data_IF_949650827585
#
_entry.id   IF_949650827585
#
_cell.length_a   1.000
_cell.length_b   1.000
_cell.length_c   1.000
_cell.angle_alpha   90.00
_cell.angle_beta   90.00
_cell.angle_gamma   90.00
#
_symmetry.space_group_name_H-M   'P 1'
#
loop_
_entity.id
_entity.type
_entity.pdbx_description
1 polymer ?
#
# COMPACT_ATOMS: atom_id res chain seq x y z
N UNK A 1 -18.12 19.71 48.52
CA UNK A 1 -17.16 19.43 49.15
C UNK A 1 -16.38 18.00 48.55
N UNK A 2 -15.62 18.39 47.07
CA UNK A 2 -14.59 16.91 46.91
C UNK A 2 -12.73 17.35 46.92
N UNK A 3 -12.21 16.85 48.29
CA UNK A 3 -11.07 16.95 48.72
C UNK A 3 -9.77 16.59 47.43
N UNK A 4 -8.98 17.92 47.21
CA UNK A 4 -7.70 17.51 46.45
C UNK A 4 -6.96 16.64 47.16
N UNK A 5 -6.21 15.98 46.64
CA UNK A 5 -5.50 15.64 47.63
C UNK A 5 -3.69 16.17 47.12
N UNK A 6 -3.51 16.47 48.36
CA UNK A 6 -2.15 17.51 48.84
C UNK A 6 -1.01 16.90 48.36
N UNK A 7 0.13 17.19 47.12
CA UNK A 7 1.45 16.69 47.50
C UNK A 7 1.89 16.38 45.96
N UNK A 8 1.58 16.41 45.10
CA UNK A 8 1.99 16.71 43.15
C UNK A 8 2.24 18.05 43.41
N UNK A 9 3.72 18.33 42.86
CA UNK A 9 3.95 19.13 42.25
C UNK A 9 3.27 19.28 41.11
N UNK A 10 2.92 20.26 40.06
CA UNK A 10 2.58 19.89 38.65
C UNK A 10 4.22 19.44 37.47
N UNK A 11 3.96 18.48 37.17
CA UNK A 11 4.69 18.10 36.54
C UNK A 11 4.40 19.22 35.05
N UNK A 12 5.52 20.20 35.11
CA UNK A 12 5.24 21.75 34.18
C UNK A 12 6.04 21.32 32.89
N UNK A 13 5.02 20.51 31.69
CA UNK A 13 5.76 20.04 30.77
C UNK A 13 5.94 21.18 29.68
N UNK A 14 7.23 21.52 29.46
CA UNK A 14 7.36 22.96 28.60
C UNK A 14 7.73 22.56 26.85
N UNK A 15 7.52 23.46 26.05
CA UNK A 15 7.55 23.28 25.05
C UNK A 15 8.90 23.88 25.02
N UNK A 16 9.88 22.73 24.22
CA UNK A 16 10.92 23.67 23.96
C UNK A 16 11.19 24.49 22.68
N UNK A 17 10.00 24.89 21.84
CA UNK A 17 9.75 25.28 20.50
C UNK A 17 9.32 26.76 20.74
N UNK A 18 9.24 26.78 21.94
CA UNK A 18 7.92 28.07 22.18
C UNK A 18 8.33 28.72 23.06
N UNK A 19 9.73 28.30 24.18
CA UNK A 19 10.68 28.97 24.89
C UNK A 19 11.60 30.39 24.37
N UNK A 20 11.46 30.73 23.08
CA UNK A 20 12.24 31.86 22.77
C UNK A 20 11.93 32.81 22.80
N UNK A 21 10.55 33.94 23.42
CA UNK A 21 10.24 34.92 23.11
C UNK A 21 9.88 35.58 25.28
N UNK A 22 10.60 35.32 25.55
CA UNK A 22 10.60 35.97 27.13
C UNK A 22 11.78 36.25 28.36
N UNK A 23 13.18 36.20 27.65
CA UNK A 23 13.95 37.24 28.51
C UNK A 23 14.77 38.57 28.07
N UNK A 24 14.04 39.61 28.12
CA UNK A 24 14.73 40.82 28.13
C UNK A 24 15.14 41.27 29.47
N UNK A 25 16.06 42.12 30.28
CA UNK A 25 16.73 43.05 31.24
C UNK A 25 16.52 42.05 32.84
N UNK A 26 18.06 41.69 33.23
CA UNK A 26 18.48 42.34 34.02
C UNK A 26 19.72 41.90 34.00
N UNK A 27 20.90 42.76 34.32
CA UNK A 27 22.08 43.53 34.89
C UNK A 27 23.38 41.91 35.73
N UNK A 28 24.47 42.19 34.71
CA UNK A 28 26.27 41.77 34.93
C UNK A 28 26.20 42.66 35.95
N UNK A 29 27.41 42.78 36.85
CA UNK A 29 28.71 42.34 36.64
C UNK A 29 29.55 40.97 37.60
N UNK A 30 30.97 41.08 37.18
CA UNK A 30 32.25 41.05 36.24
C UNK A 30 33.23 40.21 37.60
N UNK A 31 33.89 40.05 36.18
CA UNK A 31 35.48 39.42 36.43
C UNK A 31 36.14 38.44 35.80
N UNK A 32 36.78 38.14 34.96
CA UNK A 32 38.08 38.91 34.23
C UNK A 32 38.98 37.96 33.46
N UNK A 33 39.90 38.22 32.22
CA UNK A 33 40.64 37.45 31.18
C UNK A 33 41.77 36.98 31.62
N UNK A 34 41.67 35.91 31.19
CA UNK A 34 43.75 35.37 31.07
C UNK A 34 43.81 33.80 30.16
N UNK A 35 44.84 33.91 29.41
CA UNK A 35 44.76 33.37 28.43
C UNK A 35 45.83 32.19 28.39
N UNK A 36 45.41 30.78 27.93
CA UNK A 36 45.92 29.57 26.71
C UNK A 36 47.23 28.60 27.67
N UNK A 37 47.28 27.64 28.19
CA UNK A 37 47.61 26.93 26.76
C UNK A 37 46.90 25.56 27.10
N UNK A 38 46.88 24.76 25.08
CA UNK A 38 46.64 23.29 25.31
C UNK A 38 47.84 22.97 26.13
N UNK A 39 47.19 21.73 26.94
CA UNK A 39 48.00 20.55 27.00
C UNK A 39 47.66 19.27 27.30
N UNK A 40 47.85 18.16 26.55
CA UNK A 40 47.33 17.03 25.93
C UNK A 40 47.59 16.33 27.81
N UNK A 41 46.55 14.94 27.62
CA UNK A 41 46.53 14.06 28.62
C UNK A 41 45.94 14.00 29.80
N UNK A 42 44.71 12.81 29.79
CA UNK A 42 44.88 12.09 30.28
C UNK A 42 44.55 12.40 32.23
N UNK A 43 42.95 12.64 32.62
CA UNK A 43 42.93 11.56 33.72
C UNK A 43 41.43 11.50 33.87
N UNK A 44 40.99 10.63 33.99
CA UNK A 44 39.47 9.68 34.05
C UNK A 44 38.40 10.65 35.02
N UNK A 45 37.34 11.08 34.59
CA UNK A 45 35.70 11.15 35.29
C UNK A 45 34.78 10.33 34.67
N UNK A 46 34.51 9.18 35.44
CA UNK A 46 33.29 8.36 35.58
C UNK A 46 31.96 9.28 35.59
N UNK A 47 31.80 9.60 34.38
CA UNK A 47 30.28 9.98 34.26
C UNK A 47 28.99 8.63 33.95
N UNK A 48 28.32 9.33 35.63
CA UNK A 48 27.55 8.73 35.83
C UNK A 48 26.10 7.62 35.13
N UNK A 49 26.85 6.46 34.62
CA UNK A 49 25.94 5.25 34.43
C UNK A 49 24.93 5.23 34.70
N UNK A 50 23.66 5.87 34.58
CA UNK A 50 22.00 5.69 35.06
C UNK A 50 21.32 4.63 34.64
N UNK A 51 22.20 3.43 34.27
CA UNK A 51 21.83 2.33 34.21
C UNK A 51 22.31 1.32 35.19
N UNK A 52 21.55 1.13 36.22
CA UNK A 52 22.17 -0.47 36.90
C UNK A 52 22.89 -1.12 36.07
N UNK A 53 24.23 -2.14 36.69
CA UNK A 53 24.96 -3.17 36.13
C UNK A 53 23.61 -4.09 36.16
N UNK A 54 23.26 -4.07 35.43
CA UNK A 54 22.40 -5.66 34.79
C UNK A 54 23.69 -6.87 35.00
N UNK A 55 23.79 -7.61 35.47
CA UNK A 55 24.53 -8.72 35.38
C UNK A 55 24.17 -9.82 34.22
N UNK A 56 25.28 -9.66 32.94
CA UNK A 56 25.33 -10.12 32.01
C UNK A 56 25.43 -11.59 32.51
N UNK A 57 24.11 -12.67 32.50
CA UNK A 57 23.95 -14.05 32.32
C UNK A 57 24.94 -14.56 31.34
N UNK A 58 26.18 -14.94 31.30
CA UNK A 58 26.96 -15.40 30.39
C UNK A 58 26.60 -16.38 29.65
N UNK A 59 25.04 -16.38 29.56
CA UNK A 59 24.71 -17.95 28.23
C UNK A 59 23.24 -17.20 27.84
N UNK A 60 23.05 -16.80 26.42
CA UNK A 60 21.97 -16.70 25.98
C UNK A 60 21.40 -18.01 26.20
N UNK A 61 20.01 -18.38 27.56
CA UNK A 61 18.86 -19.04 27.28
C UNK A 61 17.90 -18.88 26.24
N UNK A 62 18.37 -18.20 25.40
CA UNK A 62 17.21 -17.85 24.18
C UNK A 62 17.55 -18.80 23.03
N UNK A 63 16.47 -19.65 22.86
CA UNK A 63 16.87 -20.41 21.57
C UNK A 63 17.60 -19.41 20.46
N UNK A 64 18.88 -20.25 20.12
CA UNK A 64 19.17 -19.80 18.41
C UNK A 64 17.94 -18.88 17.48
N UNK A 65 17.66 -17.81 17.50
CA UNK A 65 17.26 -17.20 16.26
C UNK A 65 17.62 -17.74 14.72
N UNK A 66 17.11 -19.04 14.69
CA UNK A 66 17.64 -19.19 12.85
C UNK A 66 16.55 -18.66 12.49
N UNK A 67 17.01 -17.44 11.46
CA UNK A 67 15.77 -17.10 10.49
C UNK A 67 15.32 -17.90 9.69
N UNK A 68 14.48 -18.03 9.84
CA UNK A 68 13.41 -18.48 8.52
C UNK A 68 14.21 -18.79 7.32
N UNK A 69 14.69 -19.77 6.12
CA UNK A 69 15.02 -19.80 4.92
C UNK A 69 14.16 -18.87 4.34
N UNK A 70 15.05 -18.08 3.40
CA UNK A 70 14.35 -16.72 2.51
C UNK A 70 13.45 -17.32 1.85
N UNK A 71 11.83 -18.22 1.51
CA UNK A 71 11.36 -17.91 0.72
C UNK A 71 11.57 -16.90 -0.44
N UNK A 72 10.69 -17.42 -1.54
CA UNK A 72 10.17 -16.16 -2.73
C UNK A 72 9.63 -14.98 -2.22
N UNK A 73 8.28 -15.74 -1.82
CA UNK A 73 7.30 -15.13 -0.99
C UNK A 73 7.98 -13.80 -0.49
N UNK A 74 8.40 -14.54 1.23
CA UNK A 74 9.30 -13.22 1.55
C UNK A 74 9.80 -12.12 0.85
N UNK A 75 11.10 -13.11 0.23
CA UNK A 75 11.98 -11.60 -0.75
C UNK A 75 10.31 -10.83 -1.25
N UNK A 76 9.82 -11.02 -2.03
CA UNK A 76 8.73 -10.20 -2.59
C UNK A 76 8.08 -9.04 -2.10
N UNK A 77 7.75 -9.78 -0.80
CA UNK A 77 6.89 -9.10 0.13
C UNK A 77 7.82 -7.96 0.35
N UNK A 78 9.13 -8.15 0.65
CA UNK A 78 10.31 -7.20 0.95
C UNK A 78 10.39 -6.30 0.16
N UNK A 79 10.28 -6.54 -1.24
CA UNK A 79 11.12 -5.50 -2.46
C UNK A 79 9.51 -4.49 -2.35
N UNK A 80 8.45 -5.05 -2.29
CA UNK A 80 6.99 -4.51 -2.26
C UNK A 80 7.20 -3.50 -1.35
N UNK A 81 7.49 -3.86 -0.25
CA UNK A 81 7.65 -2.78 0.87
C UNK A 81 8.67 -1.92 0.91
N UNK A 82 9.80 -1.67 0.06
CA UNK A 82 10.77 -0.90 0.07
C UNK A 82 10.31 -0.13 -1.22
N UNK A 83 9.97 -0.57 -2.16
CA UNK A 83 8.89 0.43 -3.13
C UNK A 83 7.58 1.19 -2.64
N UNK A 84 7.28 0.46 -2.04
CA UNK A 84 6.25 1.16 -1.25
C UNK A 84 6.55 2.31 -0.34
N UNK A 85 7.70 2.05 0.45
CA UNK A 85 7.86 3.24 1.17
C UNK A 85 8.25 4.21 0.19
N UNK A 86 9.74 3.80 -0.44
CA UNK A 86 10.11 5.34 -1.41
C UNK A 86 8.98 5.84 -2.22
N UNK A 87 7.63 5.32 -2.41
CA UNK A 87 6.33 5.94 -3.19
C UNK A 87 5.55 6.42 -2.62
N UNK A 88 5.57 6.31 -1.34
CA UNK A 88 4.80 6.92 -0.33
C UNK A 88 5.46 8.08 0.54
N UNK A 89 6.69 7.57 0.66
CA UNK A 89 8.10 9.09 0.87
C UNK A 89 7.55 10.25 0.02
N UNK A 90 7.63 9.85 -1.26
CA UNK A 90 7.73 11.00 -1.76
C UNK A 90 6.10 11.39 -2.54
N UNK A 91 5.08 10.64 -2.38
CA UNK A 91 3.86 11.35 -2.16
C UNK A 91 3.92 12.03 -1.02
N UNK A 92 4.23 11.67 0.17
CA UNK A 92 3.91 12.49 1.15
C UNK A 92 4.89 14.02 1.20
N UNK A 93 6.05 14.03 0.68
CA UNK A 93 7.03 15.14 0.06
C UNK A 93 5.98 16.36 -0.67
N UNK A 94 5.37 15.40 -1.41
CA UNK A 94 4.44 16.40 -2.36
C UNK A 94 3.23 16.72 -1.70
N UNK A 95 2.92 16.70 0.06
CA UNK A 95 1.69 17.28 0.59
C UNK A 95 0.26 15.79 0.62
N UNK A 96 0.98 14.58 0.14
CA UNK A 96 -0.18 13.93 0.19
C UNK A 96 0.00 13.49 1.70
N UNK A 97 -1.38 12.73 2.22
CA UNK A 97 -1.80 12.16 3.52
C UNK A 97 -1.96 10.57 3.11
N UNK A 98 -0.90 9.95 4.33
CA UNK A 98 -1.56 8.68 4.44
C UNK A 98 -2.67 8.35 5.08
N UNK A 99 -3.48 7.40 4.99
CA UNK A 99 -4.82 6.79 5.50
C UNK A 99 -4.56 6.05 6.57
N UNK A 100 -5.73 5.63 7.66
CA UNK A 100 -5.60 4.33 8.17
C UNK A 100 -5.59 3.12 7.49
N UNK A 101 -6.29 3.07 6.25
CA UNK A 101 -7.00 2.31 5.42
C UNK A 101 -6.14 1.72 4.63
N UNK A 102 -5.54 0.05 4.31
CA UNK A 102 -4.67 -0.53 3.67
C UNK A 102 -5.49 -0.86 2.34
N UNK A 103 -4.99 -1.32 1.14
CA UNK A 103 -4.92 -1.66 -0.34
C UNK A 103 -6.09 -3.09 0.38
N UNK A 104 -7.44 -2.85 -0.54
CA UNK A 104 -8.03 -4.30 -0.26
C UNK A 104 -7.48 -5.40 -1.80
N UNK A 105 -6.58 -5.07 -2.41
CA UNK A 105 -5.82 -5.97 -3.60
C UNK A 105 -5.13 -6.96 -2.68
N UNK A 106 -5.01 -7.94 -2.74
CA UNK A 106 -4.18 -9.18 -2.13
C UNK A 106 -2.77 -9.55 -2.64
N UNK A 107 -2.80 -8.59 -3.67
CA UNK A 107 -1.35 -8.42 -4.22
C UNK A 107 -0.24 -7.41 -3.64
N UNK A 108 -1.04 -6.52 -2.84
CA UNK A 108 -0.59 -5.54 -2.09
C UNK A 108 -0.70 -5.06 -0.47
N UNK A 109 0.71 -6.12 -0.17
CA UNK A 109 0.91 -6.83 0.91
C UNK A 109 1.43 -5.40 2.57
N UNK A 110 -0.40 -5.41 2.79
CA UNK A 110 -0.35 -4.49 3.99
C UNK A 110 0.30 -2.72 3.42
N UNK A 111 -0.28 -2.37 1.99
CA UNK A 111 0.17 -1.34 1.86
C UNK A 111 -0.96 0.21 2.19
N UNK A 112 -0.78 0.84 2.85
CA UNK A 112 -1.70 1.78 2.92
C UNK A 112 -1.67 3.08 2.08
N UNK A 113 -3.15 3.31 2.09
CA UNK A 113 -3.83 4.08 0.82
C UNK A 113 -3.16 5.77 1.21
N UNK A 114 -3.25 6.30 0.26
CA UNK A 114 -2.89 7.80 0.03
C UNK A 114 -4.62 8.49 -0.60
N UNK A 115 -4.42 10.00 0.04
CA UNK A 115 -5.34 11.03 -0.62
C UNK A 115 -4.43 11.97 -0.82
N UNK A 116 -4.95 12.74 -1.99
CA UNK A 116 -4.25 14.26 -2.78
C UNK A 116 -4.52 14.73 -1.41
N UNK A 117 -3.10 16.50 -1.76
CA UNK A 117 -3.30 17.19 -0.59
C UNK A 117 -4.81 18.12 -1.18
N UNK A 118 -5.34 18.62 -0.26
CA UNK A 118 -7.04 18.98 -0.19
C UNK A 118 -6.44 20.37 -0.76
N UNK A 119 -7.44 20.98 -2.10
CA UNK A 119 -7.27 21.96 -2.95
C UNK A 119 -8.42 22.67 -2.57
N UNK A 120 -8.45 24.04 -2.05
CA UNK A 120 -9.59 24.80 -1.35
C UNK A 120 -10.59 24.63 -0.16
N UNK A 121 -9.11 23.92 0.33
CA UNK A 121 -10.18 23.20 1.68
C UNK A 121 -10.60 21.53 1.42
N UNK A 122 -11.37 21.90 0.77
CA UNK A 122 -11.75 20.33 0.25
C UNK A 122 -11.08 19.30 0.26
N UNK A 123 -11.43 17.69 1.37
CA UNK A 123 -11.16 17.05 0.98
C UNK A 123 -11.10 15.87 -0.11
N UNK A 124 -10.55 15.69 -1.27
CA UNK A 124 -10.81 14.75 -2.08
C UNK A 124 -10.92 13.15 -1.47
N UNK A 125 -12.37 12.62 -1.51
CA UNK A 125 -13.14 11.34 -0.86
C UNK A 125 -11.83 9.76 -1.66
N UNK A 126 -11.10 10.46 -2.59
CA UNK A 126 -10.19 9.46 -3.65
C UNK A 126 -9.14 8.70 -2.56
N UNK A 127 -9.10 7.45 -2.61
CA UNK A 127 -7.98 6.98 -1.76
C UNK A 127 -7.35 6.00 -2.44
N UNK A 128 -5.84 6.61 -2.58
CA UNK A 128 -4.93 5.48 -3.61
C UNK A 128 -4.03 4.81 -3.20
N UNK A 129 -3.60 4.00 -3.77
CA UNK A 129 -2.88 2.95 -3.30
C UNK A 129 -1.19 3.53 -4.11
N UNK A 130 -0.05 3.30 -3.71
CA UNK A 130 1.04 3.88 -4.15
C UNK A 130 1.14 2.58 -4.93
N UNK A 131 1.42 1.17 -4.97
CA UNK A 131 1.82 -0.27 -5.65
C UNK A 131 0.64 -0.12 -7.08
N UNK A 132 -0.31 -0.59 -6.98
CA UNK A 132 -1.28 -1.05 -7.80
C UNK A 132 -2.09 0.19 -8.75
N UNK A 133 -1.46 1.37 -8.32
CA UNK A 133 -2.62 2.61 -8.52
C UNK A 133 -3.94 2.71 -8.49
N UNK A 134 -4.55 1.64 -7.91
CA UNK A 134 -5.82 1.46 -7.35
C UNK A 134 -6.67 2.29 -6.69
N UNK A 135 -7.67 2.97 -6.91
CA UNK A 135 -8.07 4.35 -6.39
C UNK A 135 -9.49 3.73 -5.73
N UNK A 136 -10.03 4.33 -4.63
CA UNK A 136 -11.02 3.59 -3.75
C UNK A 136 -11.41 4.80 -3.30
N UNK A 137 -13.18 4.94 -3.03
CA UNK A 137 -14.00 5.23 -2.05
C UNK A 137 -14.23 4.72 -1.16
N UNK A 138 -15.03 5.60 -0.21
CA UNK A 138 -15.68 4.88 1.25
C UNK A 138 -17.17 5.33 1.16
N UNK A 139 -17.92 3.84 0.89
CA UNK A 139 -19.47 4.13 1.26
C UNK A 139 -19.67 3.79 2.16
N UNK A 140 -20.58 3.77 3.12
CA UNK A 140 -21.37 3.50 4.07
C UNK A 140 -22.52 2.71 4.31
N UNK A 141 -22.75 1.24 4.58
CA UNK A 141 -23.67 0.70 4.25
C UNK A 141 -24.33 1.21 5.42
N UNK A 142 -25.89 0.46 5.72
CA UNK A 142 -26.89 0.64 5.94
C UNK A 142 -27.03 0.70 7.71
N UNK A 143 -25.90 -0.40 7.78
CA UNK A 143 -25.71 -0.02 9.29
C UNK A 143 -24.67 0.75 9.66
N UNK A 144 -23.90 1.49 8.83
CA UNK A 144 -23.16 2.31 9.34
C UNK A 144 -21.84 2.01 9.07
N UNK A 145 -21.42 1.54 8.92
CA UNK A 145 -19.90 0.12 8.35
C UNK A 145 -19.39 1.31 7.15
N UNK A 146 -18.31 1.50 7.12
CA UNK A 146 -17.53 1.45 6.34
C UNK A 146 -16.79 0.47 5.44
N UNK A 147 -17.03 0.86 4.16
CA UNK A 147 -16.08 0.23 2.94
C UNK A 147 -15.55 0.60 1.89
N UNK A 148 -14.50 0.10 1.63
CA UNK A 148 -13.64 0.54 0.67
C UNK A 148 -14.26 -0.15 -0.71
N UNK A 149 -14.72 0.92 -1.62
CA UNK A 149 -15.35 0.36 -2.89
C UNK A 149 -14.18 0.50 -4.22
N UNK A 150 -13.77 0.08 -4.57
CA UNK A 150 -13.36 0.15 -6.39
C UNK A 150 -14.28 1.66 -7.01
N UNK A 151 -13.36 2.55 -6.87
CA UNK A 151 -13.54 3.89 -7.83
C UNK A 151 -13.37 3.38 -9.40
N UNK A 152 -14.33 3.50 -10.14
CA UNK A 152 -14.92 3.40 -11.92
C UNK A 152 -15.29 4.44 -12.37
N UNK A 153 -13.83 5.39 -12.44
CA UNK A 153 -14.58 6.59 -13.43
C UNK A 153 -15.36 6.38 -14.49
N UNK A 154 -16.29 5.43 -14.88
CA UNK A 154 -17.13 5.53 -15.88
C UNK A 154 -18.67 5.55 -15.39
N UNK A 155 -18.69 5.27 -14.05
CA UNK A 155 -19.99 5.27 -13.40
C UNK A 155 -20.98 6.16 -13.39
N UNK A 156 -19.96 7.37 -13.41
CA UNK A 156 -20.48 9.13 -12.81
C UNK A 156 -21.07 9.34 -13.75
N UNK A 157 -21.22 8.79 -15.28
CA UNK A 157 -21.35 9.46 -16.48
C UNK A 157 -23.15 8.95 -16.41
N UNK A 158 -23.58 8.24 -15.72
CA UNK A 158 -25.15 7.69 -15.85
C UNK A 158 -26.15 8.06 -14.89
N UNK A 159 -25.99 9.11 -14.24
CA UNK A 159 -26.88 9.56 -13.25
C UNK A 159 -26.73 11.10 -13.10
N UNK A 160 -26.24 11.85 -14.61
CA UNK A 160 -26.70 13.00 -14.82
C UNK A 160 -27.70 13.24 -16.46
N UNK A 161 -28.71 12.69 -16.26
CA UNK A 161 -29.50 12.95 -17.61
C UNK A 161 -30.29 14.65 -17.31
N UNK A 162 -29.86 16.01 -17.57
CA UNK A 162 -30.49 16.61 -18.03
C UNK A 162 -30.68 16.55 -19.45
N UNK A 163 -32.13 16.57 -19.69
CA UNK A 163 -32.53 16.81 -21.60
C UNK A 163 -31.96 17.74 -22.27
N UNK A 164 -31.51 18.03 -23.09
CA UNK A 164 -31.77 19.05 -24.18
C UNK A 164 -30.74 18.44 -25.47
N UNK A 165 -31.11 18.09 -26.54
CA UNK A 165 -31.49 18.52 -28.00
C UNK A 165 -29.62 18.91 -28.60
N UNK A 166 -29.26 17.89 -29.60
CA UNK A 166 -29.17 18.70 -31.29
C UNK A 166 -27.56 18.76 -31.51
N UNK A 167 -27.00 17.99 -32.64
CA UNK A 167 -25.94 18.76 -33.74
C UNK A 167 -24.30 18.82 -33.03
N UNK A 168 -23.28 18.54 -33.32
CA UNK A 168 -22.65 17.87 -34.56
C UNK A 168 -21.93 16.96 -34.82
N UNK A 169 -21.86 16.71 -36.06
CA UNK A 169 -20.91 15.49 -36.71
C UNK A 169 -19.63 16.33 -36.99
N UNK A 170 -18.49 16.01 -37.24
CA UNK A 170 -17.44 15.60 -38.40
C UNK A 170 -15.80 15.15 -37.50
N UNK A 171 -15.44 14.25 -38.66
CA UNK A 171 -14.16 13.89 -38.01
C UNK A 171 -12.68 14.62 -38.56
N UNK A 172 -11.54 14.16 -38.41
CA UNK A 172 -10.51 14.94 -39.45
C UNK A 172 -9.38 13.40 -38.34
N UNK A 173 -8.66 12.58 -39.68
CA UNK A 173 -7.59 12.38 -39.58
C UNK A 173 -6.30 12.21 -39.46
N UNK A 174 -5.38 12.18 -39.16
CA UNK A 174 -3.60 12.48 -39.49
C UNK A 174 -2.74 11.68 -38.36
N UNK A 175 -1.79 10.44 -38.49
CA UNK A 175 -0.34 10.11 -38.52
C UNK A 175 0.28 11.19 -38.90
N UNK A 176 1.59 10.88 -38.83
CA UNK A 176 2.35 9.66 -38.47
C UNK A 176 3.72 9.86 -37.62
N UNK A 177 4.57 9.72 -37.37
CA UNK A 177 6.13 9.31 -37.50
C UNK A 177 6.92 9.61 -35.95
N UNK A 178 7.81 9.14 -35.16
CA UNK A 178 8.93 8.29 -35.41
C UNK A 178 9.91 7.98 -34.60
N UNK A 179 10.24 6.43 -34.39
CA UNK A 179 12.15 6.85 -33.67
C UNK A 179 12.05 7.09 -32.67
N UNK A 180 13.29 6.27 -31.62
CA UNK A 180 14.62 6.05 -31.48
C UNK A 180 14.80 4.51 -31.16
N UNK A 181 15.49 4.13 -31.49
CA UNK A 181 16.94 2.95 -31.01
C UNK A 181 17.70 2.51 -30.47
N UNK A 182 17.57 1.73 -29.22
CA UNK A 182 18.75 0.80 -28.97
C UNK A 182 19.58 1.43 -27.64
N UNK A 183 20.79 0.60 -27.12
CA UNK A 183 20.72 -0.64 -26.56
C UNK A 183 21.21 -1.01 -25.79
N UNK A 184 21.61 -2.05 -24.75
CA UNK A 184 22.68 -2.90 -23.85
C UNK A 184 22.64 -2.76 -22.69
N UNK A 185 22.55 -3.68 -21.21
CA UNK A 185 23.17 -4.80 -21.17
C UNK A 185 23.27 -6.46 -21.05
N UNK A 186 23.40 -7.28 -21.46
CA UNK A 186 24.01 -8.70 -20.93
C UNK A 186 23.11 -8.83 -19.30
N UNK A 187 22.78 -10.17 -19.66
CA UNK A 187 23.72 -10.81 -17.96
C UNK A 187 22.83 -12.35 -18.42
N UNK A 188 23.45 -13.40 -19.16
CA UNK A 188 23.63 -14.72 -18.64
C UNK A 188 23.14 -15.43 -17.30
N UNK A 189 22.49 -16.42 -17.24
CA UNK A 189 22.50 -17.85 -16.43
C UNK A 189 21.60 -18.85 -17.48
N UNK A 190 22.16 -20.06 -18.17
CA UNK A 190 21.92 -21.16 -18.61
C UNK A 190 21.51 -22.39 -17.86
N UNK A 191 21.00 -22.83 -17.75
CA UNK A 191 20.57 -24.38 -17.86
C UNK A 191 19.79 -25.12 -17.14
N UNK A 192 18.33 -25.40 -17.58
CA UNK A 192 18.04 -26.68 -17.97
C UNK A 192 16.99 -27.08 -19.23
N UNK A 193 17.78 -27.41 -20.15
CA UNK A 193 17.35 -28.00 -21.79
C UNK A 193 16.28 -29.21 -21.37
N UNK A 194 14.83 -29.01 -21.61
CA UNK A 194 13.96 -29.92 -22.79
C UNK A 194 13.39 -28.96 -23.55
N UNK A 195 13.75 -29.34 -24.32
CA UNK A 195 13.17 -28.94 -25.99
C UNK A 195 11.55 -29.38 -26.08
N UNK A 196 10.60 -28.83 -25.61
CA UNK A 196 9.24 -29.07 -25.78
C UNK A 196 9.02 -28.28 -26.90
N UNK A 197 8.07 -28.87 -27.81
CA UNK A 197 7.80 -28.04 -28.73
C UNK A 197 6.48 -27.27 -28.50
N UNK A 198 7.28 -25.40 -29.19
CA UNK A 198 6.19 -24.35 -28.51
C UNK A 198 4.64 -24.69 -29.65
N UNK A 199 4.27 -25.79 -30.02
CA UNK A 199 2.94 -25.63 -30.50
C UNK A 199 2.30 -26.61 -29.68
N UNK A 200 2.74 -27.63 -28.72
CA UNK A 200 1.30 -27.84 -27.95
C UNK A 200 1.02 -26.82 -26.22
N UNK A 201 1.91 -25.46 -26.18
CA UNK A 201 1.52 -24.93 -25.19
C UNK A 201 0.27 -24.11 -25.32
N UNK A 202 0.30 -23.58 -26.60
CA UNK A 202 -0.46 -23.20 -27.17
C UNK A 202 -2.65 -23.47 -27.79
N UNK A 203 -2.15 -24.74 -27.64
CA UNK A 203 -3.17 -25.76 -28.06
C UNK A 203 -4.22 -25.93 -26.08
N UNK A 204 -3.16 -26.12 -25.19
CA UNK A 204 -3.41 -26.23 -23.85
C UNK A 204 -3.52 -24.80 -22.70
N UNK A 205 -3.26 -24.21 -23.28
CA UNK A 205 -3.68 -22.96 -22.75
C UNK A 205 -5.31 -22.62 -23.78
N UNK A 206 -5.70 -22.93 -24.53
CA UNK A 206 -6.92 -22.41 -25.36
C UNK A 206 -7.87 -23.64 -25.11
N UNK A 207 -7.30 -24.85 -24.49
CA UNK A 207 -8.39 -25.81 -24.03
C UNK A 207 -8.79 -25.34 -22.21
N UNK A 208 -7.92 -24.75 -21.84
CA UNK A 208 -8.25 -24.07 -20.10
C UNK A 208 -8.94 -23.60 -20.44
N UNK A 209 -9.17 -22.18 -21.06
CA UNK A 209 -9.67 -21.46 -22.08
C UNK A 209 -11.11 -21.82 -21.86
N UNK A 210 -11.28 -23.07 -22.88
CA UNK A 210 -12.74 -23.34 -23.04
C UNK A 210 -13.55 -24.01 -21.51
N UNK A 211 -12.82 -24.59 -21.17
CA UNK A 211 -12.96 -25.27 -20.27
C UNK A 211 -13.31 -24.34 -18.85
N UNK A 212 -12.58 -23.32 -18.87
CA UNK A 212 -12.87 -22.45 -18.09
C UNK A 212 -14.27 -21.48 -18.52
N UNK A 213 -14.60 -21.44 -19.27
CA UNK A 213 -15.63 -21.03 -20.27
C UNK A 213 -16.86 -22.00 -19.88
N UNK A 214 -16.77 -22.80 -19.72
CA UNK A 214 -18.04 -23.71 -19.82
C UNK A 214 -18.29 -24.10 -18.20
N UNK A 215 -17.27 -23.55 -17.72
CA UNK A 215 -17.69 -24.36 -15.97
C UNK A 215 -18.01 -22.58 -15.69
N UNK A 216 -17.59 -21.48 -16.20
CA UNK A 216 -18.76 -20.36 -15.69
C UNK A 216 -20.31 -20.76 -17.03
N UNK A 217 -20.72 -20.96 -17.39
CA UNK A 217 -21.97 -21.42 -17.91
C UNK A 217 -22.60 -22.24 -16.94
N UNK A 218 -22.05 -23.32 -16.54
CA UNK A 218 -22.33 -24.37 -15.43
C UNK A 218 -22.72 -23.41 -14.49
N UNK A 219 -21.66 -22.85 -13.87
CA UNK A 219 -22.22 -22.26 -12.43
C UNK A 219 -23.33 -21.26 -12.44
N UNK A 220 -23.28 -20.30 -13.74
CA UNK A 220 -24.34 -19.40 -14.10
C UNK A 220 -25.74 -20.08 -14.17
N UNK A 221 -25.84 -21.06 -14.76
CA UNK A 221 -27.15 -22.30 -14.78
C UNK A 221 -27.35 -22.67 -13.46
N UNK A 222 -26.41 -22.76 -12.75
CA UNK A 222 -26.80 -23.16 -11.56
C UNK A 222 -27.55 -22.31 -10.64
N UNK A 223 -26.90 -21.03 -10.75
CA UNK A 223 -27.02 -19.57 -9.63
C UNK A 223 -28.67 -19.45 -10.32
N UNK A 224 -28.97 -19.52 -11.79
CA UNK A 224 -30.32 -19.55 -11.97
C UNK A 224 -31.11 -20.64 -11.42
N UNK A 225 -31.07 -21.84 -11.18
CA UNK A 225 -31.23 -23.05 -10.88
C UNK A 225 -32.16 -22.98 -9.31
N UNK A 226 -30.70 -22.22 -8.52
CA UNK A 226 -31.02 -22.23 -6.92
C UNK A 226 -31.78 -21.08 -6.66
N UNK A 227 -32.07 -20.05 -7.65
CA UNK A 227 -32.39 -18.44 -7.89
C UNK A 227 -34.36 -19.54 -7.94
N UNK A 228 -34.52 -19.77 -8.77
CA UNK A 228 -36.14 -20.31 -8.93
C UNK A 228 -36.44 -20.95 -8.21
N UNK A 229 -36.43 -21.76 -7.30
CA UNK A 229 -36.29 -22.26 -5.77
C UNK A 229 -37.10 -21.73 -4.99
N UNK A 230 -38.71 -22.63 -4.87
CA UNK A 230 -39.01 -21.78 -3.26
C UNK A 230 -38.64 -21.49 -2.06
N UNK A 231 -36.88 -22.10 -2.00
CA UNK A 231 -36.73 -21.87 -0.68
C UNK A 231 -35.23 -21.27 -1.22
N UNK A 232 -34.98 -20.42 -1.11
CA UNK A 232 -33.51 -19.71 -1.22
C UNK A 232 -32.10 -19.77 -0.29
N UNK A 233 -31.46 -20.65 -0.67
CA UNK A 233 -30.39 -20.97 0.43
C UNK A 233 -29.01 -20.04 -0.02
N UNK A 234 -28.96 -19.09 0.72
CA UNK A 234 -28.44 -17.47 0.59
C UNK A 234 -26.56 -17.76 0.67
N UNK A 235 -26.44 -19.12 1.63
CA UNK A 235 -25.06 -19.74 1.52
C UNK A 235 -24.59 -20.27 0.29
N UNK A 236 -25.48 -21.50 -0.54
CA UNK A 236 -25.83 -21.76 -1.63
C UNK A 236 -24.66 -20.91 -2.98
N UNK A 237 -25.81 -19.56 -2.99
CA UNK A 237 -25.63 -18.60 -3.76
C UNK A 237 -24.70 -17.97 -3.51
N UNK A 238 -24.05 -17.37 -2.32
CA UNK A 238 -22.86 -17.27 -1.82
C UNK A 238 -21.41 -18.16 -2.28
N UNK A 239 -21.37 -19.22 -2.16
CA UNK A 239 -20.55 -19.98 -2.62
C UNK A 239 -20.19 -19.74 -4.18
N UNK A 240 -21.67 -20.35 -4.95
CA UNK A 240 -21.64 -20.42 -6.47
C UNK A 240 -20.91 -18.83 -7.32
N UNK A 241 -21.30 -17.91 -6.38
CA UNK A 241 -21.13 -16.16 -6.43
C UNK A 241 -19.31 -16.35 -6.36
N UNK A 242 -18.96 -16.89 -5.22
CA UNK A 242 -17.59 -16.87 -5.22
C UNK A 242 -16.55 -17.98 -6.18
N UNK A 243 -17.08 -18.69 -6.70
CA UNK A 243 -16.54 -19.58 -7.36
C UNK A 243 -16.53 -19.00 -8.74
N UNK A 244 -17.57 -18.61 -9.32
CA UNK A 244 -17.57 -17.69 -10.49
C UNK A 244 -16.56 -16.29 -10.68
N UNK A 245 -16.58 -15.60 -9.37
CA UNK A 245 -15.47 -14.37 -9.11
C UNK A 245 -14.19 -15.18 -9.88
N UNK A 246 -13.76 -16.22 -8.74
CA UNK A 246 -12.62 -17.09 -9.23
C UNK A 246 -12.38 -17.48 -10.60
N UNK A 247 -13.26 -18.05 -11.10
CA UNK A 247 -12.99 -18.33 -12.65
C UNK A 247 -13.02 -17.59 -13.67
N UNK A 248 -13.52 -16.14 -13.27
CA UNK A 248 -13.80 -15.36 -14.08
C UNK A 248 -11.84 -14.75 -14.42
N UNK A 249 -11.28 -14.30 -12.56
CA UNK A 249 -10.89 -14.26 -12.14
C UNK A 249 -9.48 -15.25 -13.08
N UNK A 250 -9.00 -16.40 -13.08
CA UNK A 250 -8.51 -17.40 -14.08
C UNK A 250 -8.57 -17.27 -15.27
N UNK A 251 -9.36 -17.16 -15.97
CA UNK A 251 -9.60 -16.75 -17.28
C UNK A 251 -8.63 -15.43 -17.57
N UNK A 252 -9.20 -14.30 -16.94
CA UNK A 252 -8.28 -12.90 -16.47
C UNK A 252 -6.79 -13.20 -17.07
N UNK A 253 -6.14 -14.10 -15.87
CA UNK A 253 -4.92 -14.56 -16.00
C UNK A 253 -4.24 -15.40 -17.17
N UNK A 254 -5.27 -16.22 -17.57
CA UNK A 254 -4.91 -17.29 -18.93
C UNK A 254 -4.73 -16.66 -20.01
N UNK A 255 -5.53 -15.09 -20.33
CA UNK A 255 -5.44 -13.95 -21.40
C UNK A 255 -4.55 -13.37 -21.46
N UNK A 256 -3.60 -12.90 -19.67
CA UNK A 256 -2.74 -12.28 -20.36
C UNK A 256 -1.11 -12.88 -20.28
N UNK A 257 -0.81 -14.31 -20.11
CA UNK A 257 -0.32 -15.07 -20.42
C UNK A 257 -0.55 -15.45 -22.35
N UNK A 258 -1.72 -15.74 -22.28
CA UNK A 258 -1.58 -15.95 -24.02
C UNK A 258 -0.88 -14.54 -24.77
N UNK A 259 -0.98 -13.14 -23.98
CA UNK A 259 -0.73 -12.04 -24.59
C UNK A 259 0.67 -12.28 -24.58
N UNK A 260 1.75 -12.49 -23.40
CA UNK A 260 3.09 -12.59 -23.64
C UNK A 260 3.61 -13.56 -24.26
N UNK A 261 2.77 -14.60 -25.18
CA UNK A 261 3.57 -15.38 -25.85
C UNK A 261 3.56 -15.10 -27.05
N UNK A 262 3.06 -14.11 -27.69
CA UNK A 262 2.87 -13.42 -28.79
C UNK A 262 4.12 -12.37 -29.12
#
# INVERSE_FOLDING_TARGET
MMKTPKGKTPVLTFCVKCSKEQFKAAAQPPVEDVPIPSNASTESQPSRSSTPPTEVSAAPSSPTFELPPETETTRRRREQSDRASAELGKKLLQGWAMLGDECPNNECYGIPLVRPPKLGGQVNPRKICVICGSTYETEKDWAGSEILVPFDPKSDLSQQQPSSKLANRIPIAGAPLTVEQNPLVLHTASSSKQSIPTQLITNNLDDTTKALQHSLVALSTQITSLSSQSHIDATAIGSTADAISKVSQALIQVRLLQRSEV
#
